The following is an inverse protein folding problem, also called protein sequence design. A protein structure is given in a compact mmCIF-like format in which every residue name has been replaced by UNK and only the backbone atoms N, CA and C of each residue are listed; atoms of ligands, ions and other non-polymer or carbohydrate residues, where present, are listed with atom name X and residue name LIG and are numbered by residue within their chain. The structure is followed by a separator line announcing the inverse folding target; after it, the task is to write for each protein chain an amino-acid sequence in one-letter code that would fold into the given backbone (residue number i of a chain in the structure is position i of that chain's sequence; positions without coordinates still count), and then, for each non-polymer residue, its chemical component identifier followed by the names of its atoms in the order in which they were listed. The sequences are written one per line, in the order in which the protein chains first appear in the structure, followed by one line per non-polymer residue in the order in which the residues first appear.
data_IF_297957217973
#
_entry.id   IF_297957217973
#
_cell.length_a   1.000
_cell.length_b   1.000
_cell.length_c   1.000
_cell.angle_alpha   90.00
_cell.angle_beta   90.00
_cell.angle_gamma   90.00
#
_symmetry.space_group_name_H-M   'P 1'
#
loop_
_entity.id
_entity.type
_entity.pdbx_description
1 polymer ?
#
# COMPACT_ATOMS: atom_id res chain seq x y z
N UNK A 1 -4.62 -41.81 -13.02
CA UNK A 1 -3.44 -40.66 -12.84
C UNK A 1 -4.01 -39.66 -13.75
N UNK A 2 -4.86 -39.02 -14.87
CA UNK A 2 -5.24 -38.06 -14.90
C UNK A 2 -6.08 -37.30 -14.52
N UNK A 3 -7.21 -37.74 -13.97
CA UNK A 3 -7.96 -37.76 -13.01
C UNK A 3 -7.52 -36.39 -11.80
N UNK A 4 -6.57 -37.38 -10.97
CA UNK A 4 -6.01 -36.88 -10.20
C UNK A 4 -4.87 -35.23 -9.99
N UNK A 5 -4.13 -35.74 -11.57
CA UNK A 5 -4.01 -34.60 -11.97
C UNK A 5 -4.65 -33.35 -12.23
N UNK A 6 -5.99 -33.26 -12.77
CA UNK A 6 -6.70 -32.01 -12.71
C UNK A 6 -6.64 -31.85 -11.66
N UNK A 7 -7.42 -32.54 -10.95
CA UNK A 7 -7.81 -32.12 -9.42
C UNK A 7 -6.49 -31.42 -8.71
N UNK A 8 -5.49 -31.92 -8.45
CA UNK A 8 -4.38 -31.42 -8.07
C UNK A 8 -3.96 -30.02 -8.42
N UNK A 9 -4.70 -29.74 -10.41
CA UNK A 9 -4.22 -28.86 -10.44
C UNK A 9 -5.05 -27.48 -10.47
N UNK A 10 -6.16 -27.94 -10.22
CA UNK A 10 -7.01 -26.84 -9.90
C UNK A 10 -6.74 -26.72 -8.46
N UNK A 11 -6.79 -27.07 -7.46
CA UNK A 11 -6.28 -26.88 -6.13
C UNK A 11 -5.09 -25.83 -6.10
N UNK A 12 -3.87 -26.45 -7.00
CA UNK A 12 -2.66 -25.70 -7.07
C UNK A 12 -3.12 -24.26 -7.42
N UNK A 13 -4.08 -23.82 -8.74
CA UNK A 13 -4.28 -23.07 -8.98
C UNK A 13 -4.98 -22.03 -8.01
N UNK A 14 -6.11 -22.87 -7.34
CA UNK A 14 -7.18 -21.91 -6.30
C UNK A 14 -5.79 -20.99 -5.61
N UNK A 15 -4.84 -22.02 -4.89
CA UNK A 15 -4.15 -21.34 -3.81
C UNK A 15 -3.41 -20.35 -4.23
N UNK A 16 -2.37 -20.65 -5.63
CA UNK A 16 -1.69 -19.25 -6.07
C UNK A 16 -2.46 -17.94 -6.46
N UNK A 17 -3.92 -18.14 -6.72
CA UNK A 17 -4.71 -17.42 -7.17
C UNK A 17 -4.95 -16.57 -5.83
N UNK A 18 -5.50 -17.30 -4.79
CA UNK A 18 -5.87 -16.35 -3.63
C UNK A 18 -4.41 -15.94 -3.17
N UNK A 19 -3.61 -16.48 -2.99
CA UNK A 19 -1.94 -16.04 -2.06
C UNK A 19 -1.34 -14.82 -2.90
N UNK A 20 -1.91 -14.78 -4.46
CA UNK A 20 -1.35 -13.73 -5.09
C UNK A 20 -1.80 -12.45 -5.13
N UNK A 21 -4.01 -13.05 -4.82
CA UNK A 21 -4.72 -11.73 -4.48
C UNK A 21 -4.30 -10.96 -3.19
N UNK A 22 -4.10 -11.87 -2.10
CA UNK A 22 -3.54 -11.34 -1.12
C UNK A 22 -2.76 -10.10 -1.13
N UNK A 23 -1.60 -9.90 -1.78
CA UNK A 23 -0.73 -8.92 -2.43
C UNK A 23 -1.37 -7.82 -2.78
N UNK A 24 -2.06 -8.24 -3.72
CA UNK A 24 -2.83 -7.45 -4.78
C UNK A 24 -3.89 -6.24 -4.22
N UNK A 25 -4.55 -7.02 -2.90
CA UNK A 25 -5.71 -6.32 -2.53
C UNK A 25 -5.15 -5.81 -1.31
N UNK A 26 -4.06 -6.23 -0.44
CA UNK A 26 -3.57 -5.79 0.45
C UNK A 26 -3.17 -4.57 0.08
N UNK A 27 -1.94 -4.25 -1.26
CA UNK A 27 -1.18 -3.00 -1.57
C UNK A 27 -2.30 -2.27 -2.38
N UNK A 28 -3.32 -2.20 -3.11
CA UNK A 28 -4.67 -2.19 -3.18
C UNK A 28 -5.37 -1.20 -2.60
N UNK A 29 -5.65 -1.69 -1.44
CA UNK A 29 -6.53 -1.18 -0.32
C UNK A 29 -5.57 -0.41 0.33
N UNK A 30 -4.28 -0.74 0.77
CA UNK A 30 -3.68 0.10 1.49
C UNK A 30 -3.39 1.07 1.06
N UNK A 31 -3.00 1.30 -0.75
CA UNK A 31 -2.83 2.37 -1.16
C UNK A 31 -3.92 3.23 -1.10
N UNK A 32 -5.25 3.02 -1.78
CA UNK A 32 -6.09 3.36 -2.20
C UNK A 32 -7.21 4.29 -0.61
N UNK A 33 -7.37 3.52 0.47
CA UNK A 33 -7.49 3.59 1.76
C UNK A 33 -6.29 4.69 2.83
N UNK A 34 -5.21 4.07 2.69
CA UNK A 34 -4.29 4.54 3.38
C UNK A 34 -3.56 5.81 3.15
N UNK A 35 -3.36 5.67 1.76
CA UNK A 35 -2.05 6.31 0.34
C UNK A 35 -2.58 7.95 -0.08
N UNK A 36 -4.36 7.57 0.34
CA UNK A 36 -5.06 9.08 -0.43
C UNK A 36 -5.13 10.09 0.99
N UNK A 37 -5.30 9.70 2.17
CA UNK A 37 -5.26 10.54 3.38
C UNK A 37 -4.58 10.30 4.10
N UNK A 38 -3.01 9.63 3.97
CA UNK A 38 -2.04 10.05 5.12
C UNK A 38 -0.92 10.53 4.16
N UNK A 39 -0.55 11.04 3.28
CA UNK A 39 0.53 11.28 2.67
C UNK A 39 1.11 12.35 2.98
N UNK A 40 -0.12 13.22 3.14
CA UNK A 40 0.47 14.80 4.16
C UNK A 40 -0.37 14.65 5.80
N UNK A 41 -0.31 13.59 6.46
CA UNK A 41 -0.64 13.64 7.70
C UNK A 41 0.86 13.33 8.64
N UNK A 42 2.30 13.28 8.19
CA UNK A 42 2.91 14.12 8.88
C UNK A 42 3.67 15.50 8.24
N UNK A 43 2.98 15.72 7.33
CA UNK A 43 3.26 17.07 6.45
C UNK A 43 2.58 18.36 7.69
N UNK A 44 1.47 17.50 7.34
CA UNK A 44 0.32 18.84 8.16
C UNK A 44 0.08 18.49 10.01
N UNK A 45 0.66 17.54 10.32
CA UNK A 45 1.17 17.34 11.85
C UNK A 45 2.24 17.84 11.90
N UNK A 46 3.35 17.68 10.86
CA UNK A 46 4.66 18.81 11.75
C UNK A 46 4.20 20.25 10.99
N UNK A 47 3.70 20.72 9.99
CA UNK A 47 3.18 22.20 10.06
C UNK A 47 2.92 22.52 11.28
N UNK A 48 1.60 21.92 12.18
CA UNK A 48 1.26 22.90 13.45
C UNK A 48 2.78 22.66 14.61
N UNK A 49 3.46 21.88 14.12
CA UNK A 49 4.85 22.27 15.32
C UNK A 49 5.46 23.51 14.71
N UNK A 50 5.50 23.36 13.28
CA UNK A 50 6.46 24.74 12.84
C UNK A 50 5.30 26.21 13.14
N UNK A 51 4.25 25.85 13.50
CA UNK A 51 3.13 27.08 13.31
C UNK A 51 4.05 28.70 14.40
N UNK A 52 4.88 29.52 14.16
CA UNK A 52 5.95 29.84 15.31
C UNK A 52 7.06 30.03 14.77
N UNK A 53 7.25 29.01 14.32
CA UNK A 53 8.65 29.00 13.87
C UNK A 53 9.49 29.39 12.78
N UNK A 54 10.77 30.61 12.78
CA UNK A 54 11.28 31.50 12.02
C UNK A 54 11.56 30.83 11.05
N UNK A 55 10.62 31.03 9.86
CA UNK A 55 11.46 30.34 8.65
C UNK A 55 12.57 30.61 7.98
N UNK A 56 13.87 29.86 8.73
CA UNK A 56 15.03 29.95 7.97
C UNK A 56 15.17 29.28 6.93
N UNK A 57 15.19 29.14 6.08
CA UNK A 57 15.11 28.83 4.85
C UNK A 57 15.37 29.17 3.40
N UNK A 58 16.86 29.20 2.90
CA UNK A 58 16.93 29.17 1.10
C UNK A 58 16.74 30.61 0.40
N UNK A 59 18.24 31.20 0.57
CA UNK A 59 18.32 32.20 -0.53
C UNK A 59 17.76 31.60 -2.05
N UNK A 60 16.45 33.05 -2.23
CA UNK A 60 16.27 32.08 -4.00
C UNK A 60 17.46 32.63 -4.51
N UNK A 61 17.76 31.86 -5.70
CA UNK A 61 18.83 31.87 -6.75
C UNK A 61 17.46 31.82 -8.03
#
# INVERSE_FOLDING_TARGET
MGAYITDLMIVALLIIGITALMGVITNGIGEKIFGGKRRTEFTDESAKYRTGWKMVGGKKN
#
